data_IF_764530588296
#
_entry.id   IF_764530588296
#
_cell.length_a   1.000
_cell.length_b   1.000
_cell.length_c   1.000
_cell.angle_alpha   90.00
_cell.angle_beta   90.00
_cell.angle_gamma   90.00
#
_symmetry.space_group_name_H-M   'P 1'
#
loop_
_entity.id
_entity.type
_entity.pdbx_description
1 polymer ?
#
# COMPACT_ATOMS: atom_id res chain seq x y z
N UNK A 1 -17.45 -20.06 3.38
CA UNK A 1 -15.98 -19.59 3.40
C UNK A 1 -15.82 -18.64 2.38
N UNK A 2 -16.50 -17.92 1.43
CA UNK A 2 -16.43 -16.78 0.73
C UNK A 2 -16.47 -15.35 1.53
N UNK A 3 -17.60 -15.34 2.71
CA UNK A 3 -17.41 -14.34 3.69
C UNK A 3 -16.15 -13.68 4.18
N UNK A 4 -15.20 -14.81 4.83
CA UNK A 4 -14.43 -14.92 5.60
C UNK A 4 -13.00 -14.11 4.62
N UNK A 5 -13.15 -15.22 3.40
CA UNK A 5 -11.84 -14.63 2.67
C UNK A 5 -12.28 -13.29 2.15
N UNK A 6 -13.22 -12.79 1.72
CA UNK A 6 -13.60 -11.34 1.36
C UNK A 6 -12.92 -10.51 2.29
N UNK A 7 -13.33 -10.27 3.91
CA UNK A 7 -12.82 -9.74 5.01
C UNK A 7 -11.43 -9.53 5.31
N UNK A 8 -10.70 -11.21 4.75
CA UNK A 8 -9.15 -10.87 5.12
C UNK A 8 -8.33 -10.01 4.01
N UNK A 9 -9.14 -10.07 2.75
CA UNK A 9 -8.88 -9.06 1.81
C UNK A 9 -8.84 -7.93 1.74
N UNK A 10 -9.72 -7.42 2.37
CA UNK A 10 -10.21 -6.39 2.76
C UNK A 10 -9.51 -5.65 3.93
N UNK A 11 -9.36 -6.26 4.45
CA UNK A 11 -8.08 -6.02 5.64
C UNK A 11 -6.68 -5.77 5.46
N UNK A 12 -6.46 -6.47 4.68
CA UNK A 12 -5.12 -6.31 3.84
C UNK A 12 -4.93 -5.30 3.05
N UNK A 13 -6.04 -4.90 2.32
CA UNK A 13 -5.64 -3.81 1.08
C UNK A 13 -5.87 -3.13 1.88
N UNK A 14 -6.69 -2.05 3.38
CA UNK A 14 -7.27 -1.04 4.18
C UNK A 14 -5.35 -1.09 4.67
N UNK A 15 -4.87 -2.18 5.41
CA UNK A 15 -3.46 -1.98 6.15
C UNK A 15 -2.63 -2.02 4.99
N UNK A 16 -2.54 -2.26 3.82
CA UNK A 16 -1.33 -2.23 3.13
C UNK A 16 -1.47 -0.40 2.52
N UNK A 17 -2.76 0.34 2.24
CA UNK A 17 -2.90 1.67 1.80
C UNK A 17 -2.93 2.21 3.02
N UNK A 18 -3.41 2.41 4.12
CA UNK A 18 -2.88 3.39 5.11
C UNK A 18 -1.44 2.99 5.93
N UNK A 19 -0.91 1.79 5.81
CA UNK A 19 0.86 1.21 6.31
C UNK A 19 1.83 2.17 4.73
N UNK A 20 1.45 1.91 3.56
CA UNK A 20 1.87 2.87 2.36
C UNK A 20 1.94 4.64 2.65
N UNK A 21 0.93 5.13 3.36
CA UNK A 21 0.47 6.26 3.78
C UNK A 21 1.09 7.12 4.83
N UNK A 22 1.37 6.05 6.40
CA UNK A 22 1.87 6.22 7.18
C UNK A 22 3.42 7.04 7.38
N UNK A 23 4.02 7.08 6.82
CA UNK A 23 5.18 7.92 6.97
C UNK A 23 5.33 9.30 5.85
N UNK A 24 4.50 9.32 5.37
CA UNK A 24 3.68 10.81 5.23
C UNK A 24 3.45 11.48 5.97
N UNK A 25 2.73 10.83 6.77
CA UNK A 25 1.65 11.32 8.05
C UNK A 25 2.80 11.73 9.04
N UNK A 26 3.88 11.07 9.39
CA UNK A 26 4.91 11.15 10.57
C UNK A 26 5.58 12.45 10.33
N UNK A 27 5.92 12.46 8.67
CA UNK A 27 6.22 13.14 7.82
C UNK A 27 6.16 15.03 8.19
N UNK A 28 4.77 14.54 7.61
CA UNK A 28 4.10 15.63 7.82
C UNK A 28 3.78 16.29 9.26
N UNK A 29 4.16 15.74 10.14
CA UNK A 29 3.96 16.00 11.96
C UNK A 29 5.07 17.26 11.87
N UNK A 30 6.64 15.92 11.27
CA UNK A 30 7.47 16.79 11.76
C UNK A 30 7.65 18.16 11.22
N UNK A 31 7.54 18.12 9.78
CA UNK A 31 7.07 19.65 9.38
C UNK A 31 5.92 20.54 9.65
N UNK A 32 5.13 20.37 10.58
CA UNK A 32 3.77 20.93 11.15
C UNK A 32 3.64 21.11 10.10
N UNK A 33 2.96 20.47 8.56
CA UNK A 33 2.10 20.78 7.47
C UNK A 33 1.29 20.18 7.38
N UNK A 34 -0.25 20.62 7.62
CA UNK A 34 -1.35 19.85 7.51
C UNK A 34 -1.67 19.33 6.11
N UNK A 35 -1.30 19.90 5.27
CA UNK A 35 -1.60 19.59 4.11
C UNK A 35 -0.87 18.01 4.08
N UNK A 36 0.71 17.58 4.10
CA UNK A 36 1.23 16.34 3.95
C UNK A 36 0.81 15.22 5.21
N UNK A 37 -0.05 15.83 6.54
CA UNK A 37 -0.97 14.78 7.03
C UNK A 37 -2.15 14.37 6.49
N UNK A 38 -3.08 15.45 6.01
CA UNK A 38 -4.60 15.17 5.52
C UNK A 38 -4.46 14.22 4.10
N UNK A 39 -3.84 15.29 3.09
CA UNK A 39 -3.80 15.06 1.68
C UNK A 39 -3.58 13.57 1.21
N UNK A 40 -2.62 12.60 1.91
CA UNK A 40 -2.00 11.36 1.38
C UNK A 40 -3.01 10.61 2.18
N UNK A 41 -3.76 11.05 3.72
CA UNK A 41 -4.14 10.20 4.28
C UNK A 41 -5.92 9.52 3.77
N UNK A 42 -6.40 10.87 2.98
CA UNK A 42 -7.58 11.06 2.36
C UNK A 42 -7.37 10.74 0.75
N UNK A 43 -6.21 10.63 0.49
CA UNK A 43 -5.87 9.75 -1.16
C UNK A 43 -6.01 7.92 -0.51
N UNK A 44 -5.41 7.76 0.25
CA UNK A 44 -5.19 5.99 0.72
C UNK A 44 -6.51 5.73 1.00
N UNK A 45 -7.36 6.55 2.08
CA UNK A 45 -8.98 6.25 1.96
C UNK A 45 -9.46 6.07 1.27
N UNK A 46 -9.71 7.05 -0.18
CA UNK A 46 -10.21 7.43 -0.65
C UNK A 46 -10.24 5.36 -2.06
N UNK A 47 -9.03 5.26 -2.33
CA UNK A 47 -7.94 4.42 -2.97
C UNK A 47 -8.38 2.88 -2.35
N UNK A 48 -8.35 3.02 -1.16
CA UNK A 48 -8.89 2.12 -0.28
C UNK A 48 -10.13 1.73 -0.12
N UNK A 49 -10.98 2.63 -0.33
CA UNK A 49 -12.73 2.40 -0.35
C UNK A 49 -13.36 2.24 -1.86
N UNK A 50 -12.62 2.62 -2.90
CA UNK A 50 -12.86 2.41 -4.09
C UNK A 50 -12.64 0.96 -4.77
N UNK A 51 -11.90 0.28 -4.14
CA UNK A 51 -10.95 -0.58 -4.00
C UNK A 51 -12.22 -2.19 -3.89
N UNK A 52 -12.56 -1.97 -1.94
CA UNK A 52 -13.50 -2.55 -1.32
C UNK A 52 -15.01 -2.14 -2.35
N UNK A 53 -15.42 -1.92 -3.37
CA UNK A 53 -16.13 -1.29 -3.97
C UNK A 53 -16.08 -2.28 -5.37
N UNK A 54 -14.70 -1.79 -6.02
CA UNK A 54 -14.28 -2.81 -7.06
C UNK A 54 -14.54 -4.24 -7.10
N UNK A 55 -13.85 -4.74 -6.27
CA UNK A 55 -14.23 -6.05 -5.49
C UNK A 55 -15.35 -6.90 -5.58
N UNK A 56 -16.10 -5.92 -4.69
CA UNK A 56 -17.35 -6.59 -4.13
C UNK A 56 -18.25 -6.69 -5.71
N UNK A 57 -18.04 -5.91 -6.58
CA UNK A 57 -18.70 -5.37 -7.55
C UNK A 57 -18.12 -6.51 -9.17
N UNK A 58 -16.67 -6.92 -9.15
CA UNK A 58 -15.97 -7.33 -10.23
C UNK A 58 -15.34 -8.19 -9.52
N UNK A 59 -15.20 -9.12 -8.73
CA UNK A 59 -14.56 -10.53 -7.94
C UNK A 59 -13.92 -11.78 -9.18
N UNK A 60 -13.51 -11.31 -10.54
CA UNK A 60 -13.15 -12.01 -11.13
C UNK A 60 -11.70 -11.25 -11.36
N UNK A 61 -12.02 -10.01 -11.48
CA UNK A 61 -10.98 -8.72 -11.54
C UNK A 61 -9.95 -8.34 -10.49
N UNK A 62 -10.00 -8.93 -9.41
CA UNK A 62 -9.53 -8.61 -8.51
C UNK A 62 -7.70 -8.68 -8.57
N UNK A 63 -6.82 -9.37 -9.21
CA UNK A 63 -5.57 -9.41 -9.72
C UNK A 63 -5.56 -7.71 -9.97
N UNK A 64 -6.47 -7.43 -10.80
CA UNK A 64 -6.56 -6.16 -12.16
C UNK A 64 -6.69 -4.69 -10.88
N UNK A 65 -7.62 -5.07 -10.19
CA UNK A 65 -8.32 -4.36 -9.33
C UNK A 65 -6.59 -3.89 -8.22
N UNK A 66 -6.10 -4.95 -7.23
CA UNK A 66 -5.33 -4.85 -6.21
C UNK A 66 -4.01 -4.05 -6.70
N UNK A 67 -3.66 -4.43 -8.22
CA UNK A 67 -2.42 -4.49 -9.08
C UNK A 67 -2.70 -2.51 -9.28
N UNK A 68 -3.73 -2.31 -9.84
CA UNK A 68 -4.10 -0.78 -10.00
C UNK A 68 -3.84 0.29 -8.65
N UNK A 69 -4.52 -0.30 -7.52
CA UNK A 69 -4.05 0.13 -6.32
C UNK A 69 -2.74 0.04 -5.90
N UNK A 70 -2.09 -0.90 -5.72
CA UNK A 70 -0.30 -0.73 -5.60
C UNK A 70 0.15 0.27 -6.40
N UNK A 71 -0.25 0.32 -7.75
CA UNK A 71 0.71 1.50 -8.89
C UNK A 71 0.18 2.91 -8.40
N UNK A 72 -1.23 2.98 -7.95
CA UNK A 72 -1.86 4.16 -7.43
C UNK A 72 -1.39 4.75 -6.07
N UNK A 73 -1.18 3.94 -4.94
CA UNK A 73 -0.58 3.89 -3.86
C UNK A 73 0.99 4.14 -3.96
N UNK A 74 1.90 3.99 -5.30
CA UNK A 74 3.12 4.62 -5.66
C UNK A 74 2.95 5.41 -5.86
N UNK A 75 2.33 5.74 -6.79
CA UNK A 75 2.14 7.35 -7.81
C UNK A 75 2.28 8.30 -6.68
N UNK A 76 0.89 8.00 -5.81
CA UNK A 76 0.76 9.03 -4.19
C UNK A 76 2.27 9.03 -3.61
N UNK A 77 2.86 8.11 -3.40
CA UNK A 77 3.89 8.22 -2.42
C UNK A 77 5.61 8.93 -3.43
N UNK A 78 5.33 8.49 -4.69
CA UNK A 78 6.04 9.19 -5.91
C UNK A 78 5.77 10.77 -5.84
N UNK A 79 5.00 11.50 -5.75
CA UNK A 79 4.18 12.45 -5.85
C UNK A 79 4.95 13.30 -4.26
N UNK A 80 4.14 12.78 -3.37
CA UNK A 80 4.26 13.44 -2.36
C UNK A 80 5.93 12.88 -1.53
N UNK A 81 6.44 12.15 -1.54
CA UNK A 81 8.02 11.58 -1.49
C UNK A 81 8.71 12.51 -2.37
N UNK A 82 8.19 12.97 -3.13
CA UNK A 82 9.57 14.20 -3.65
C UNK A 82 8.84 15.42 -3.68
N UNK A 83 8.17 16.09 -3.70
CA UNK A 83 7.51 17.06 -2.44
C UNK A 83 8.20 17.47 -1.12
N UNK A 84 8.25 16.23 -0.51
CA UNK A 84 8.57 16.00 1.07
C UNK A 84 10.15 16.14 0.74
N UNK A 85 10.74 15.71 0.33
CA UNK A 85 12.07 14.63 0.48
C UNK A 85 13.05 16.07 1.02
N UNK A 86 13.08 17.51 0.31
CA UNK A 86 13.79 18.41 0.53
C UNK A 86 13.26 19.02 1.62
N UNK A 87 11.96 19.42 1.97
CA UNK A 87 11.43 19.49 3.49
C UNK A 87 12.04 19.18 4.72
N UNK A 88 12.14 17.66 4.20
CA UNK A 88 12.92 16.72 5.72
C UNK A 88 13.56 17.21 6.77
N UNK A 89 13.39 17.55 7.29
CA UNK A 89 14.52 18.50 8.38
C UNK A 89 15.43 17.19 8.52
N UNK A 90 16.89 17.64 8.64
CA UNK A 90 18.11 16.92 8.87
C UNK A 90 17.57 15.84 10.33
N UNK A 91 17.16 16.72 11.53
CA UNK A 91 17.02 16.16 12.56
C UNK A 91 15.73 16.42 13.13
N UNK A 92 15.17 15.61 13.56
CA UNK A 92 13.43 15.56 14.45
C UNK A 92 13.78 14.95 15.78
N UNK A 93 13.47 16.10 16.57
CA UNK A 93 13.72 15.55 18.24
C UNK A 93 15.20 15.49 18.84
N UNK A 94 16.46 15.54 18.40
CA UNK A 94 17.40 15.26 18.44
C UNK A 94 18.09 14.19 17.75
N UNK A 95 17.02 13.60 17.18
CA UNK A 95 17.83 11.94 16.38
C UNK A 95 17.75 12.39 14.88
N UNK A 96 18.61 12.07 14.16
CA UNK A 96 18.59 12.15 12.47
C UNK A 96 17.49 11.52 11.74
N UNK A 97 17.22 12.18 11.00
CA UNK A 97 16.26 11.24 10.32
C UNK A 97 16.72 10.71 8.88
N UNK A 98 17.78 10.08 8.47
CA UNK A 98 18.66 9.44 7.99
C UNK A 98 18.88 10.24 6.64
N UNK A 99 18.49 11.38 6.51
CA UNK A 99 18.05 12.15 5.19
C UNK A 99 19.68 12.29 4.67
N UNK A 100 20.88 12.37 5.26
CA UNK A 100 22.07 12.65 4.74
C UNK A 100 22.56 11.37 3.86
N UNK A 101 22.00 10.44 4.30
CA UNK A 101 22.59 9.08 3.91
C UNK A 101 21.88 8.24 2.54
N UNK A 102 20.72 9.22 2.54
CA UNK A 102 19.62 8.98 1.91
C UNK A 102 19.33 9.91 0.27
N UNK A 103 19.30 9.85 -0.78
CA UNK A 103 18.99 10.38 -1.92
C UNK A 103 17.36 10.33 -2.61
N UNK A 104 16.89 11.28 -3.31
CA UNK A 104 15.67 10.99 -3.86
C UNK A 104 15.46 10.35 -4.39
N UNK A 105 16.87 9.81 -5.45
CA UNK A 105 16.55 8.90 -6.45
C UNK A 105 16.82 7.41 -5.48
N UNK A 106 17.24 7.10 -4.69
CA UNK A 106 17.38 5.97 -3.54
C UNK A 106 16.02 5.65 -3.38
N UNK A 107 15.27 6.98 -2.67
CA UNK A 107 13.54 6.98 -2.30
C UNK A 107 12.70 6.43 -3.53
N UNK A 108 12.65 6.72 -4.71
CA UNK A 108 11.84 6.21 -5.80
C UNK A 108 12.25 5.06 -6.41
N UNK A 109 13.27 4.58 -5.94
CA UNK A 109 13.98 3.35 -6.70
C UNK A 109 13.26 2.95 -5.19
N UNK A 110 13.36 2.66 -4.08
CA UNK A 110 13.31 1.98 -3.21
C UNK A 110 11.25 1.66 -3.03
N UNK A 111 11.14 2.71 -3.49
CA UNK A 111 9.23 2.53 -3.42
C UNK A 111 9.20 1.85 -4.80
N UNK A 112 9.26 2.06 -6.17
CA UNK A 112 9.64 1.49 -6.96
C UNK A 112 9.74 -0.32 -7.04
N UNK A 113 10.82 -0.68 -6.34
CA UNK A 113 11.13 -2.11 -5.83
C UNK A 113 10.20 -2.79 -4.29
N UNK A 114 9.70 -2.08 -3.82
CA UNK A 114 8.71 -2.57 -2.88
C UNK A 114 7.16 -2.38 -3.83
N UNK A 115 6.89 -1.75 -4.59
CA UNK A 115 5.71 -2.17 -5.47
C UNK A 115 5.67 -3.00 -6.87
N UNK A 116 6.94 -3.73 -6.66
CA UNK A 116 6.89 -4.51 -7.80
C UNK A 116 7.02 -5.84 -6.76
N UNK A 117 7.71 -6.23 -5.69
CA UNK A 117 7.62 -7.04 -5.05
C UNK A 117 6.47 -7.07 -4.16
N UNK A 118 5.34 -6.17 -3.89
CA UNK A 118 4.08 -5.78 -3.40
C UNK A 118 3.33 -6.76 -4.37
N UNK A 119 3.09 -6.28 -6.12
CA UNK A 119 2.81 -7.10 -6.70
C UNK A 119 3.34 -8.88 -7.04
N UNK A 120 4.43 -8.71 -7.24
CA UNK A 120 5.11 -10.29 -6.88
C UNK A 120 4.78 -11.22 -6.15
N UNK A 121 4.22 -10.53 -4.60
CA UNK A 121 3.63 -11.81 -3.88
C UNK A 121 2.15 -11.78 -3.82
N UNK A 122 1.47 -10.87 -4.51
CA UNK A 122 0.14 -10.63 -4.75
C UNK A 122 -0.23 -12.17 -5.85
N UNK A 123 0.91 -12.23 -6.97
CA UNK A 123 0.61 -13.19 -7.68
C UNK A 123 0.89 -14.84 -7.70
N UNK A 124 1.50 -14.05 -6.30
CA UNK A 124 1.61 -15.68 -5.53
C UNK A 124 1.07 -16.49 -4.37
N UNK A 125 0.58 -15.77 -3.67
CA UNK A 125 -0.37 -15.86 -3.01
C UNK A 125 -1.80 -16.14 -3.71
N UNK A 126 -2.65 -15.92 -4.94
CA UNK A 126 -3.25 -16.29 -5.39
C UNK A 126 -2.85 -17.71 -6.41
N UNK A 127 -1.98 -18.21 -6.56
CA UNK A 127 -1.46 -19.18 -7.32
C UNK A 127 -1.50 -20.73 -6.55
N UNK A 128 -2.01 -20.49 -5.07
CA UNK A 128 -2.36 -21.65 -4.26
C UNK A 128 -3.64 -21.59 -4.41
N UNK A 129 -4.68 -22.65 -5.16
CA UNK A 129 -6.01 -23.09 -5.23
C UNK A 129 -5.76 -24.07 -4.11
N UNK A 130 -6.76 -24.23 -3.25
CA UNK A 130 -6.91 -25.44 -1.93
C UNK A 130 -6.99 -26.16 -3.09
N UNK A 131 -6.52 -27.35 -3.46
CA UNK A 131 -6.77 -28.34 -4.07
C UNK A 131 -8.07 -29.27 -3.46
N UNK A 132 -9.02 -29.35 -3.70
CA UNK A 132 -10.30 -29.66 -2.67
C UNK A 132 -9.62 -31.34 -2.39
N UNK A 133 -10.05 -31.56 -1.01
CA UNK A 133 -9.99 -32.28 -0.56
C UNK A 133 -11.51 -33.04 -0.62
N UNK A 134 -12.09 -33.68 -1.89
CA UNK A 134 -12.75 -35.19 -2.48
C UNK A 134 -12.85 -35.95 -1.14
N UNK A 135 -14.21 -35.80 -0.17
CA UNK A 135 -14.30 -37.25 0.26
C UNK A 135 -14.37 -38.41 -0.41
N UNK A 136 -13.02 -38.97 -0.18
CA UNK A 136 -13.11 -40.23 -0.40
C UNK A 136 -14.01 -41.67 0.43
N UNK A 137 -15.29 -41.09 -0.85
CA UNK A 137 -16.20 -42.24 -0.32
C UNK A 137 -16.02 -43.21 -1.21
N UNK A 138 -15.18 -44.66 -0.45
CA UNK A 138 -15.20 -46.04 -1.29
C UNK A 138 -16.62 -47.08 -0.62
N UNK A 139 -17.56 -47.28 -1.60
CA UNK A 139 -18.59 -48.04 -1.36
C UNK A 139 -17.76 -49.42 -0.48
#
# INVERSE_FOLDING_TARGET
MEKSYNLGAAIGIMGGALGSVIWLFITGLAIQSWFFMTVPLLCGLAGGFFVLLLLSRKPEQRQIIAGSVILLLVAINLVFGNLLFDRIPLTVWGMSTGKEGFSRLHLNLLLVAMSLFGIYLMSQGWRKKPESKLPDVTV
#
